data_IF_749314006902
#
_entry.id   IF_749314006902
#
_cell.length_a   1.000
_cell.length_b   1.000
_cell.length_c   1.000
_cell.angle_alpha   90.00
_cell.angle_beta   90.00
_cell.angle_gamma   90.00
#
_symmetry.space_group_name_H-M   'P 1'
#
loop_
_entity.id
_entity.type
_entity.pdbx_description
1 polymer ?
#
# COMPACT_ATOMS: atom_id res chain seq x y z
N UNK A 1 -54.72 -37.16 -17.39
CA UNK A 1 -53.49 -37.18 -17.90
C UNK A 1 -52.55 -35.85 -17.08
N UNK A 2 -52.17 -36.01 -16.24
CA UNK A 2 -51.04 -34.61 -15.77
C UNK A 2 -50.07 -34.54 -16.18
N UNK A 3 -50.13 -33.32 -16.39
CA UNK A 3 -48.62 -32.93 -17.01
C UNK A 3 -47.40 -32.78 -16.33
N UNK A 4 -46.13 -33.52 -16.55
CA UNK A 4 -45.50 -34.04 -15.51
C UNK A 4 -44.32 -32.56 -15.49
N UNK A 5 -44.14 -31.68 -16.16
CA UNK A 5 -43.40 -30.62 -16.85
C UNK A 5 -43.69 -29.20 -15.32
N UNK A 6 -44.87 -29.34 -14.78
CA UNK A 6 -45.15 -28.11 -13.87
C UNK A 6 -44.18 -27.85 -12.94
N UNK A 7 -43.89 -28.95 -12.30
CA UNK A 7 -43.22 -28.94 -10.83
C UNK A 7 -41.79 -28.75 -11.11
N UNK A 8 -41.22 -28.41 -11.83
CA UNK A 8 -39.78 -27.89 -12.00
C UNK A 8 -39.37 -26.64 -12.13
N UNK A 9 -40.25 -25.48 -12.39
CA UNK A 9 -40.34 -24.54 -12.51
C UNK A 9 -39.71 -23.47 -11.44
N UNK A 10 -40.66 -23.81 -10.25
CA UNK A 10 -39.93 -23.14 -8.93
C UNK A 10 -38.84 -22.97 -8.91
N UNK A 11 -37.88 -24.51 -8.49
CA UNK A 11 -36.61 -24.73 -7.93
C UNK A 11 -35.53 -24.89 -9.38
N UNK A 12 -35.83 -24.40 -10.07
CA UNK A 12 -35.06 -23.96 -11.58
C UNK A 12 -34.67 -22.05 -10.68
N UNK A 13 -36.02 -21.77 -10.76
CA UNK A 13 -36.20 -20.33 -10.50
C UNK A 13 -35.59 -19.36 -8.80
N UNK A 14 -35.83 -20.49 -7.97
CA UNK A 14 -34.77 -20.29 -6.82
C UNK A 14 -33.39 -20.39 -7.31
N UNK A 15 -32.72 -21.32 -7.60
CA UNK A 15 -31.18 -21.55 -7.66
C UNK A 15 -30.72 -20.27 -8.65
N UNK A 16 -31.83 -19.86 -9.76
CA UNK A 16 -31.48 -18.97 -10.40
C UNK A 16 -31.05 -17.39 -9.93
N UNK A 17 -31.94 -17.34 -8.79
CA UNK A 17 -31.82 -16.40 -7.41
C UNK A 17 -30.24 -16.54 -6.58
N UNK A 18 -30.73 -17.98 -6.10
CA UNK A 18 -29.30 -18.02 -5.40
C UNK A 18 -27.80 -18.03 -6.19
N UNK A 19 -27.61 -18.12 -7.31
CA UNK A 19 -26.53 -17.69 -8.18
C UNK A 19 -26.56 -16.23 -8.08
N UNK A 20 -27.26 -15.33 -8.25
CA UNK A 20 -27.47 -14.07 -8.45
C UNK A 20 -27.23 -13.37 -7.67
N UNK A 21 -27.31 -13.80 -6.12
CA UNK A 21 -26.45 -13.68 -4.87
C UNK A 21 -24.85 -13.35 -4.78
N UNK A 22 -24.30 -14.12 -5.59
CA UNK A 22 -23.08 -14.46 -5.36
C UNK A 22 -21.89 -13.64 -5.97
N UNK A 23 -22.41 -12.46 -6.55
CA UNK A 23 -21.44 -11.79 -7.78
C UNK A 23 -21.00 -10.40 -6.90
N UNK A 24 -21.88 -10.05 -6.13
CA UNK A 24 -21.27 -8.94 -5.36
C UNK A 24 -20.70 -8.38 -4.20
N UNK A 25 -19.44 -9.25 -4.25
CA UNK A 25 -18.29 -8.64 -3.53
C UNK A 25 -17.41 -7.32 -4.03
N UNK A 26 -18.31 -6.59 -3.12
CA UNK A 26 -17.75 -5.09 -2.86
C UNK A 26 -15.92 -5.42 -2.67
N UNK A 27 -15.32 -4.79 -3.74
CA UNK A 27 -13.98 -4.90 -3.67
C UNK A 27 -13.46 -3.39 -2.72
N UNK A 28 -13.20 -4.46 -1.75
CA UNK A 28 -12.74 -2.82 -0.21
C UNK A 28 -11.92 -2.47 -0.71
N UNK A 29 -11.68 -1.14 -1.26
CA UNK A 29 -10.91 -0.38 -1.55
C UNK A 29 -10.25 0.27 -0.07
N UNK A 30 -8.80 -0.51 0.28
CA UNK A 30 -8.42 -0.61 1.94
C UNK A 30 -7.94 1.27 1.91
N UNK A 31 -7.08 1.71 1.27
CA UNK A 31 -6.80 3.13 1.07
C UNK A 31 -7.84 4.51 1.59
N UNK A 32 -8.89 4.64 0.36
CA UNK A 32 -10.05 5.34 0.95
C UNK A 32 -10.78 5.36 2.14
N UNK A 33 -10.94 3.96 2.53
CA UNK A 33 -11.25 3.42 3.60
C UNK A 33 -10.07 4.04 5.10
N UNK A 34 -9.11 4.26 4.83
CA UNK A 34 -8.07 4.64 5.83
C UNK A 34 -8.61 5.88 6.20
N UNK A 35 -9.21 6.61 5.58
CA UNK A 35 -8.78 8.20 5.32
C UNK A 35 -10.55 8.28 6.34
N UNK A 36 -11.28 7.49 6.39
CA UNK A 36 -12.66 7.55 7.45
C UNK A 36 -12.08 7.29 8.50
N UNK A 37 -11.22 6.29 9.02
CA UNK A 37 -11.05 5.84 10.05
C UNK A 37 -10.31 7.00 11.01
N UNK A 38 -10.56 7.18 12.43
CA UNK A 38 -10.07 7.77 13.29
C UNK A 38 -8.47 7.79 13.24
N UNK A 39 -7.83 9.32 13.25
CA UNK A 39 -6.59 9.92 13.73
C UNK A 39 -6.68 9.69 15.45
N UNK A 40 -5.69 8.22 15.46
CA UNK A 40 -5.17 8.56 16.95
C UNK A 40 -3.37 9.44 16.85
N UNK A 41 -3.35 9.78 17.99
CA UNK A 41 -2.14 11.40 18.14
C UNK A 41 -1.70 10.54 19.15
N UNK A 42 -0.54 10.22 19.65
CA UNK A 42 0.31 9.88 21.15
C UNK A 42 1.35 10.79 20.93
N UNK A 43 1.92 11.66 21.86
CA UNK A 43 3.29 12.75 21.97
C UNK A 43 3.11 12.73 23.48
N UNK A 44 4.58 12.97 23.64
CA UNK A 44 4.79 13.71 25.23
C UNK A 44 4.31 15.03 25.54
N UNK A 45 3.90 15.92 24.65
CA UNK A 45 3.54 17.12 25.25
C UNK A 45 2.58 17.62 23.40
N UNK A 46 1.14 18.23 23.71
CA UNK A 46 0.12 18.41 22.69
C UNK A 46 -0.01 20.22 23.26
N UNK A 47 0.33 21.22 22.02
CA UNK A 47 -0.59 22.41 21.92
C UNK A 47 -1.52 21.96 21.00
N UNK A 48 -2.56 23.16 21.34
CA UNK A 48 -3.48 23.24 20.21
C UNK A 48 -4.46 24.23 20.18
N UNK A 49 -4.14 25.07 19.27
CA UNK A 49 -5.05 26.28 18.68
C UNK A 49 -6.06 26.21 17.75
N UNK A 50 -6.89 26.10 18.55
CA UNK A 50 -8.76 25.84 17.58
C UNK A 50 -8.77 27.04 16.92
N UNK A 51 -8.33 28.51 17.45
CA UNK A 51 -8.24 29.78 16.76
C UNK A 51 -7.67 29.65 15.12
N UNK A 52 -6.67 29.04 15.12
CA UNK A 52 -6.00 28.85 14.43
C UNK A 52 -5.87 27.59 13.47
N UNK A 53 -6.46 26.47 14.29
CA UNK A 53 -7.03 25.44 13.61
C UNK A 53 -5.15 24.45 13.29
N UNK A 54 -4.15 25.11 14.17
CA UNK A 54 -3.22 24.12 14.31
C UNK A 54 -2.76 24.01 15.80
N UNK A 55 -2.18 22.30 15.41
CA UNK A 55 -1.64 21.79 16.76
C UNK A 55 -0.31 21.68 16.31
N UNK A 56 0.53 21.63 17.94
CA UNK A 56 1.71 21.14 17.62
C UNK A 56 2.27 19.81 18.74
N UNK A 57 2.43 19.25 17.78
CA UNK A 57 2.71 17.37 18.71
C UNK A 57 4.28 17.21 19.78
N UNK A 58 5.10 17.21 20.18
CA UNK A 58 6.27 17.08 20.50
C UNK A 58 6.46 15.98 21.49
N UNK A 59 7.97 14.89 20.87
CA UNK A 59 8.49 14.09 21.54
C UNK A 59 7.96 12.38 21.54
N UNK A 60 8.43 11.91 20.92
CA UNK A 60 7.62 9.87 21.03
C UNK A 60 6.87 10.72 20.06
N UNK A 61 6.09 11.47 19.28
CA UNK A 61 4.98 11.56 18.11
C UNK A 61 4.90 10.37 17.29
N UNK A 62 3.56 9.80 18.25
CA UNK A 62 3.14 8.95 17.26
C UNK A 62 1.76 9.25 16.30
N UNK A 63 1.77 9.32 15.07
CA UNK A 63 0.41 9.41 14.46
C UNK A 63 -0.43 7.85 13.35
N UNK A 64 -1.40 7.56 13.83
CA UNK A 64 -1.93 6.31 13.47
C UNK A 64 -3.44 6.82 12.22
N UNK A 65 -3.69 6.14 11.22
CA UNK A 65 -5.16 6.44 10.95
C UNK A 65 -5.28 5.31 10.06
N UNK A 66 -6.01 4.29 10.12
CA UNK A 66 -6.08 2.79 9.51
C UNK A 66 -5.07 2.12 9.04
N UNK A 67 -3.92 2.65 7.91
CA UNK A 67 -2.92 1.76 7.67
C UNK A 67 -1.72 3.09 7.82
N UNK A 68 -2.38 4.30 7.68
CA UNK A 68 -1.29 5.07 7.79
C UNK A 68 -0.79 5.25 9.18
N UNK A 69 0.78 6.03 8.93
CA UNK A 69 1.82 5.78 10.13
C UNK A 69 3.04 6.53 10.21
N UNK A 70 2.96 7.24 10.97
CA UNK A 70 3.76 8.49 11.20
C UNK A 70 4.03 8.51 12.71
N UNK A 71 5.71 8.72 12.39
CA UNK A 71 6.45 8.71 13.66
C UNK A 71 7.47 9.99 13.60
N UNK A 72 7.99 10.97 14.45
CA UNK A 72 8.76 12.03 14.51
C UNK A 72 8.95 12.46 16.03
N UNK A 73 9.84 13.53 16.22
CA UNK A 73 10.11 14.75 17.33
C UNK A 73 9.22 15.59 17.18
N UNK A 74 8.89 15.88 16.36
CA UNK A 74 7.69 16.97 16.59
C UNK A 74 6.83 16.68 15.29
N UNK A 75 5.57 16.80 15.09
CA UNK A 75 4.08 17.01 14.39
C UNK A 75 3.53 18.58 14.10
N UNK A 76 3.33 18.84 13.27
CA UNK A 76 2.60 20.40 13.27
C UNK A 76 1.37 19.76 12.29
N UNK A 77 0.14 19.69 12.97
CA UNK A 77 -1.36 19.24 12.26
C UNK A 77 -2.11 21.35 11.84
N UNK A 78 -2.51 20.95 10.64
CA UNK A 78 -3.16 21.73 9.90
C UNK A 78 -4.51 21.30 9.82
N UNK A 79 -5.76 21.16 10.33
CA UNK A 79 -6.69 21.13 9.88
C UNK A 79 -7.79 22.30 9.19
N UNK A 80 -8.70 22.44 8.54
CA UNK A 80 -9.35 22.86 8.21
C UNK A 80 -11.13 22.37 8.75
N UNK A 81 -12.38 23.30 7.88
CA UNK A 81 -13.49 22.90 8.58
C UNK A 81 -13.92 21.31 8.21
N UNK A 82 -13.18 20.70 7.18
CA UNK A 82 -13.60 18.86 6.87
C UNK A 82 -12.60 18.19 7.79
N UNK A 83 -11.54 18.83 8.40
CA UNK A 83 -10.75 18.13 9.79
C UNK A 83 -9.23 17.95 8.70
N UNK A 84 -8.63 17.28 9.08
CA UNK A 84 -7.09 17.16 9.28
C UNK A 84 -7.04 17.18 7.53
N UNK A 85 -5.98 18.38 6.99
CA UNK A 85 -5.53 18.76 5.86
C UNK A 85 -4.06 18.47 5.81
N UNK A 86 -2.82 18.73 6.44
CA UNK A 86 -1.72 18.84 6.59
C UNK A 86 -1.08 18.86 7.59
N UNK A 87 0.07 17.36 7.81
CA UNK A 87 0.85 17.17 8.91
C UNK A 87 2.07 17.50 8.13
N UNK A 88 2.53 18.30 9.06
CA UNK A 88 4.53 18.30 8.98
C UNK A 88 5.47 17.56 9.87
N UNK A 89 5.63 16.18 10.08
CA UNK A 89 6.86 15.99 10.70
C UNK A 89 7.88 16.09 10.54
N UNK A 90 8.52 16.28 11.52
CA UNK A 90 10.20 16.82 11.84
C UNK A 90 10.75 15.46 12.68
N UNK A 91 12.21 15.10 12.18
CA UNK A 91 12.67 13.74 13.30
C UNK A 91 13.89 13.55 12.80
N UNK A 92 14.90 12.77 13.01
CA UNK A 92 16.03 12.24 12.88
C UNK A 92 16.39 10.64 12.69
N UNK A 93 15.66 10.16 11.88
CA UNK A 93 14.78 10.49 10.58
C UNK A 93 13.21 10.47 11.18
N UNK A 94 12.61 11.57 10.63
CA UNK A 94 10.68 11.19 10.55
C UNK A 94 10.63 9.68 9.67
N UNK A 95 9.41 9.65 10.13
CA UNK A 95 9.29 8.19 9.29
C UNK A 95 7.54 7.95 8.83
N UNK A 96 7.44 7.82 7.86
CA UNK A 96 6.39 7.65 6.97
C UNK A 96 5.46 6.43 6.63
N UNK A 97 4.70 5.52 6.87
CA UNK A 97 4.36 4.29 6.05
C UNK A 97 2.74 4.23 5.93
N UNK A 98 2.11 3.88 4.64
CA UNK A 98 1.02 3.55 4.44
C UNK A 98 0.46 2.09 3.52
N UNK A 99 -0.10 1.69 3.45
CA UNK A 99 -0.28 0.66 2.54
C UNK A 99 -0.77 1.43 1.03
N UNK A 100 -0.73 0.97 0.72
CA UNK A 100 -0.86 0.61 -1.51
C UNK A 100 -2.10 0.27 -1.50
N UNK A 101 -3.26 1.61 -2.08
CA UNK A 101 -4.43 0.96 -2.76
C UNK A 101 -4.63 -0.17 -4.13
N UNK A 102 -4.79 -1.43 -3.42
CA UNK A 102 -5.64 -2.47 -4.75
C UNK A 102 -4.20 -3.33 -4.24
N UNK A 103 -3.17 -3.42 -3.56
CA UNK A 103 -2.29 -4.13 -3.54
C UNK A 103 -1.71 -4.18 -1.69
N UNK A 104 -0.82 -5.19 -1.85
CA UNK A 104 -0.80 -6.23 -0.42
C UNK A 104 0.99 -5.56 0.22
N UNK A 105 1.31 -4.35 -0.44
CA UNK A 105 2.49 -3.58 -0.22
C UNK A 105 2.45 -2.46 0.49
N UNK A 106 3.25 -2.02 1.40
CA UNK A 106 3.43 -0.46 2.13
C UNK A 106 4.44 0.52 1.30
N UNK A 107 4.26 1.87 0.99
CA UNK A 107 4.88 2.59 0.72
C UNK A 107 5.55 3.09 2.43
N UNK A 108 7.24 3.22 2.17
CA UNK A 108 7.67 3.49 3.34
C UNK A 108 8.39 4.96 3.45
N UNK A 109 8.34 5.89 3.60
CA UNK A 109 9.36 7.17 3.79
C UNK A 109 10.09 7.43 5.09
N UNK A 110 11.04 8.01 4.68
CA UNK A 110 12.39 8.67 5.50
C UNK A 110 12.85 10.02 5.29
N UNK A 111 12.64 11.03 5.92
CA UNK A 111 13.44 11.80 5.77
C UNK A 111 13.66 12.68 7.46
N UNK A 112 14.33 14.24 7.04
CA UNK A 112 14.55 14.74 8.28
C UNK A 112 12.89 15.90 8.16
N UNK A 113 12.32 15.49 7.61
CA UNK A 113 10.65 16.69 7.55
C UNK A 113 10.13 15.78 6.14
N UNK A 114 9.05 15.33 6.85
CA UNK A 114 8.14 14.70 6.06
C UNK A 114 6.58 15.59 5.77
N UNK A 115 6.15 16.03 4.67
CA UNK A 115 4.37 16.51 4.54
C UNK A 115 4.19 15.67 4.19
N UNK A 116 3.10 15.30 4.79
CA UNK A 116 1.44 14.58 4.12
C UNK A 116 0.69 15.47 4.21
N UNK A 117 -0.18 15.97 2.70
CA UNK A 117 -1.59 16.36 2.04
C UNK A 117 -2.36 15.29 2.13
N UNK A 118 -3.45 15.42 3.05
CA UNK A 118 -4.39 14.08 2.90
C UNK A 118 -5.37 13.99 1.57
N UNK A 119 -5.89 15.41 1.39
CA UNK A 119 -6.71 15.98 0.30
C UNK A 119 -5.96 15.81 -0.96
N UNK A 120 -4.90 15.62 -1.21
CA UNK A 120 -3.91 15.18 -2.36
C UNK A 120 -3.78 14.15 -2.36
N UNK A 121 -3.33 13.23 -1.32
CA UNK A 121 -2.77 11.70 -0.90
C UNK A 121 -1.30 12.05 -1.28
N UNK A 122 -0.81 13.28 -0.72
CA UNK A 122 0.78 13.81 -1.42
C UNK A 122 1.58 13.95 -0.47
N UNK A 123 2.89 12.48 -0.24
CA UNK A 123 3.79 12.38 0.77
C UNK A 123 5.13 13.47 -0.27
N UNK A 124 5.67 14.04 0.76
CA UNK A 124 6.50 15.03 0.35
C UNK A 124 8.11 14.39 1.37
N UNK A 125 9.08 14.25 0.71
CA UNK A 125 10.34 14.20 1.76
C UNK A 125 11.59 14.65 1.37
N UNK A 126 11.98 15.75 2.67
CA UNK A 126 12.75 16.49 2.66
C UNK A 126 13.72 16.15 3.37
N UNK A 127 15.11 16.25 3.29
CA UNK A 127 16.64 16.40 2.97
C UNK A 127 16.59 14.95 3.77
N UNK A 128 17.98 14.34 2.82
CA UNK A 128 18.13 13.23 3.66
C UNK A 128 16.83 12.01 3.44
N UNK A 129 16.35 12.52 2.08
CA UNK A 129 15.14 11.64 1.64
C UNK A 129 14.98 10.28 1.46
N UNK A 130 14.58 9.38 1.64
CA UNK A 130 14.91 7.71 1.53
C UNK A 130 13.14 7.56 1.14
N UNK A 131 12.51 6.64 0.15
CA UNK A 131 11.72 5.92 -0.06
C UNK A 131 11.81 4.32 -0.44
N UNK A 132 10.99 3.70 0.34
CA UNK A 132 10.53 2.01 -0.06
C UNK A 132 9.41 2.10 -0.48
N UNK A 133 9.29 1.26 -1.64
CA UNK A 133 8.04 0.36 -2.58
C UNK A 133 8.34 -1.11 -2.22
N UNK A 134 7.87 -2.32 -1.35
CA UNK A 134 8.06 -3.39 -0.90
C UNK A 134 10.25 -3.72 -1.15
N UNK A 135 10.82 -4.03 -1.97
CA UNK A 135 12.03 -3.92 -2.11
C UNK A 135 12.75 -2.91 -2.63
N UNK A 136 12.06 -2.25 -3.64
CA UNK A 136 12.49 -0.83 -3.89
C UNK A 136 13.32 0.07 -3.49
N UNK A 137 14.19 0.78 -3.10
CA UNK A 137 14.45 1.67 -2.87
C UNK A 137 15.08 3.16 -3.74
N UNK A 138 14.57 4.04 -3.25
CA UNK A 138 14.94 5.61 -3.56
C UNK A 138 15.93 6.31 -2.54
N UNK A 139 16.58 7.39 -2.89
CA UNK A 139 17.41 8.21 -1.76
C UNK A 139 17.47 9.28 -2.85
N UNK A 140 17.12 10.27 -2.20
CA UNK A 140 17.44 11.65 -2.64
C UNK A 140 17.66 12.95 -1.72
N UNK A 141 17.45 14.08 -2.36
CA UNK A 141 17.63 15.49 -0.90
C UNK A 141 16.02 15.77 -1.07
N UNK A 142 15.42 15.41 -2.41
CA UNK A 142 14.13 15.42 -2.10
C UNK A 142 13.37 14.52 -2.90
N UNK A 143 12.12 14.00 -1.89
CA UNK A 143 11.24 12.80 -2.93
C UNK A 143 10.18 13.16 -2.94
N UNK A 144 8.70 12.78 -3.72
CA UNK A 144 7.60 12.94 -2.99
C UNK A 144 6.90 12.04 -4.33
N UNK A 145 5.94 11.39 -3.46
CA UNK A 145 5.36 10.51 -3.73
C UNK A 145 3.43 11.09 -4.02
N UNK A 146 2.66 10.69 -4.92
CA UNK A 146 1.20 11.27 -5.32
C UNK A 146 0.65 9.74 -5.33
N UNK A 147 -0.35 9.54 -4.39
CA UNK A 147 -0.95 7.91 -3.77
C UNK A 147 -1.86 7.99 -5.07
N UNK A 148 -2.47 9.20 -5.63
CA UNK A 148 -3.62 8.82 -6.49
C UNK A 148 -3.41 8.66 -8.00
N UNK A 149 -2.16 8.67 -8.46
CA UNK A 149 -1.39 8.58 -9.53
C UNK A 149 -0.70 7.51 -9.50
N UNK A 150 0.37 7.70 -8.31
CA UNK A 150 1.54 6.42 -8.66
C UNK A 150 2.71 7.06 -8.95
N UNK A 151 2.60 8.27 -9.00
CA UNK A 151 4.11 9.12 -9.56
C UNK A 151 4.76 9.79 -8.53
N UNK A 152 5.80 8.53 -8.65
CA UNK A 152 6.82 8.92 -7.88
C UNK A 152 8.34 10.06 -8.31
N UNK A 153 9.01 11.51 -8.16
CA UNK A 153 9.27 12.55 -8.05
C UNK A 153 10.63 12.15 -7.27
N UNK A 154 12.16 12.06 -7.94
CA UNK A 154 13.00 12.38 -6.80
C UNK A 154 13.79 13.35 -7.46
N UNK A 155 14.56 13.92 -6.33
CA UNK A 155 15.51 15.42 -6.52
C UNK A 155 16.87 15.20 -6.05
N UNK A 156 17.97 15.13 -6.55
CA UNK A 156 19.65 14.85 -5.98
C UNK A 156 19.51 16.84 -5.42
N UNK A 157 20.39 16.61 -4.06
CA UNK A 157 21.04 17.81 -3.56
C UNK A 157 21.94 17.67 -2.92
N UNK A 158 22.65 18.14 -2.31
CA UNK A 158 23.95 18.70 -1.18
C UNK A 158 23.73 17.30 -0.09
N UNK A 159 22.38 17.37 0.59
CA UNK A 159 22.22 16.87 1.66
C UNK A 159 22.17 15.11 0.98
N UNK A 160 22.14 14.72 -0.17
CA UNK A 160 22.07 13.36 -0.87
C UNK A 160 23.81 12.79 -1.33
N UNK A 161 25.00 14.25 -0.78
CA UNK A 161 26.17 13.42 -1.20
C UNK A 161 25.89 12.54 -0.16
N UNK A 162 27.22 11.36 -0.58
CA UNK A 162 27.50 10.49 -0.06
C UNK A 162 29.20 9.95 -0.49
N UNK A 163 30.23 9.07 0.53
CA UNK A 163 31.46 8.80 -0.06
C UNK A 163 31.15 7.81 -1.48
N UNK A 164 29.95 7.60 -1.61
CA UNK A 164 29.53 6.70 -2.70
C UNK A 164 28.75 7.42 -4.01
N UNK A 165 28.43 8.42 -3.75
CA UNK A 165 27.12 9.23 -4.78
C UNK A 165 27.87 11.23 -4.70
N UNK A 166 28.82 11.44 -4.67
CA UNK A 166 29.82 12.34 -4.10
C UNK A 166 28.87 13.77 -5.29
N UNK A 167 28.11 13.54 -6.01
CA UNK A 167 27.60 14.55 -6.88
C UNK A 167 25.75 14.81 -6.38
N UNK A 168 25.69 14.03 -5.29
CA UNK A 168 24.47 14.26 -4.52
C UNK A 168 23.41 13.72 -5.50
N UNK A 169 23.21 13.09 -6.61
CA UNK A 169 22.45 12.11 -7.03
C UNK A 169 21.05 11.54 -6.36
N UNK A 170 20.21 11.55 -6.96
CA UNK A 170 18.91 10.34 -6.78
C UNK A 170 19.79 9.13 -7.08
N UNK A 171 19.45 8.09 -6.42
CA UNK A 171 19.99 6.95 -6.28
C UNK A 171 18.69 6.31 -6.16
N UNK A 172 18.86 4.96 -7.30
CA UNK A 172 17.67 4.12 -6.88
C UNK A 172 18.05 2.86 -7.42
N UNK A 173 17.23 1.60 -6.60
CA UNK A 173 17.40 0.06 -6.92
C UNK A 173 16.43 -0.33 -6.57
N UNK A 174 16.17 -0.95 -7.83
CA UNK A 174 14.87 -1.68 -8.58
C UNK A 174 15.43 -3.15 -8.14
N UNK A 175 14.65 -3.94 -7.46
CA UNK A 175 14.93 -5.01 -7.64
C UNK A 175 14.09 -5.94 -8.77
N UNK A 176 14.80 -7.05 -9.15
CA UNK A 176 13.77 -8.16 -10.33
C UNK A 176 12.72 -8.51 -9.70
N UNK A 177 11.80 -8.16 -10.48
CA UNK A 177 10.36 -9.40 -10.13
C UNK A 177 10.78 -10.96 -10.03
N UNK A 178 10.62 -11.32 -8.84
CA UNK A 178 10.33 -12.74 -9.10
C UNK A 178 8.92 -13.23 -10.41
N UNK A 179 9.70 -13.24 -11.17
CA UNK A 179 8.77 -14.25 -12.33
C UNK A 179 8.53 -15.31 -11.46
N UNK A 180 6.93 -15.37 -11.37
CA UNK A 180 5.94 -16.40 -10.32
C UNK A 180 6.74 -17.69 -11.16
N UNK A 181 7.60 -18.83 -10.30
CA UNK A 181 7.88 -19.48 -11.19
C UNK A 181 7.01 -20.53 -12.04
N UNK A 182 7.24 -20.49 -13.41
CA UNK A 182 6.13 -20.94 -14.05
C UNK A 182 5.81 -22.57 -13.78
N UNK A 183 4.69 -22.74 -13.59
CA UNK A 183 4.25 -24.41 -13.50
C UNK A 183 5.31 -25.29 -13.63
N UNK A 184 5.68 -25.81 -12.60
CA UNK A 184 7.07 -26.75 -12.72
C UNK A 184 6.39 -28.03 -13.72
N UNK A 185 6.36 -27.79 -15.12
CA UNK A 185 5.85 -29.06 -15.61
C UNK A 185 6.94 -29.97 -15.00
N UNK A 186 6.28 -31.03 -14.19
CA UNK A 186 6.47 -32.15 -13.65
C UNK A 186 6.17 -33.14 -14.63
N UNK A 187 7.46 -33.79 -14.64
CA UNK A 187 7.07 -35.05 -16.00
C UNK A 187 5.77 -35.83 -15.35
N UNK A 188 4.59 -35.72 -16.44
CA UNK A 188 3.30 -36.70 -15.92
C UNK A 188 3.97 -38.09 -15.57
N UNK A 189 4.02 -38.56 -14.78
CA UNK A 189 4.03 -40.18 -14.01
C UNK A 189 3.48 -40.92 -15.16
N UNK A 190 4.65 -41.49 -16.26
CA UNK A 190 4.18 -42.46 -17.15
C UNK A 190 3.42 -43.87 -16.33
N UNK A 191 2.29 -44.06 -16.41
CA UNK A 191 1.38 -45.23 -15.85
C UNK A 191 2.36 -46.01 -16.86
N UNK A 192 2.89 -47.34 -16.13
CA UNK A 192 3.40 -48.32 -16.85
C UNK A 192 2.08 -49.30 -17.92
N UNK A 193 2.62 -49.31 -18.81
CA UNK A 193 1.55 -50.35 -19.86
C UNK A 193 1.46 -51.32 -19.33
N UNK A 194 0.28 -51.95 -18.44
CA UNK A 194 0.04 -53.33 -18.57
C UNK A 194 -0.28 -53.88 -19.76
N UNK A 195 0.33 -54.73 -20.14
CA UNK A 195 0.85 -56.43 -20.88
C UNK A 195 0.98 -55.97 -22.60
N UNK A 196 2.04 -55.75 -22.61
CA UNK A 196 2.49 -56.52 -23.51
C UNK A 196 2.50 -58.35 -24.07
N UNK A 197 1.18 -58.58 -24.59
CA UNK A 197 0.65 -59.66 -25.01
C UNK A 197 1.95 -60.66 -25.75
N UNK A 198 2.15 -61.94 -25.07
CA UNK A 198 3.23 -62.73 -25.39
C UNK A 198 2.83 -63.00 -27.02
N UNK A 199 4.07 -63.33 -27.82
CA UNK A 199 4.01 -63.33 -29.20
C UNK A 199 3.60 -65.17 -28.87
N UNK A 200 2.04 -65.63 -29.93
CA UNK A 200 2.49 -67.26 -30.25
C UNK A 200 3.84 -67.96 -30.84
N UNK A 201 4.28 -68.73 -30.26
CA UNK A 201 4.74 -69.44 -30.89
C UNK A 201 3.99 -70.64 -31.81
N UNK A 202 4.41 -70.90 -32.90
CA UNK A 202 3.87 -71.82 -33.92
C UNK A 202 4.75 -72.70 -33.62
#
# INVERSE_FOLDING_TARGET
>A
MKNPNAEAAPLLRLCLCALLLFVATPWAHAEKADRDKPINLESDTANVDDARKVSIYEGNVVLTQGTLKIRADKLVVKEDDEGFQLGTAYGNPASFRQKREGYDEYIEGYALRIEYDQRKDLVQLFNQARMKRDQDEARGDYISYDGKTEIFKGLGGKESVTPSHPRGRVHTVLQPKKKDAAPTNAPLPLKPAAGIAHPREE
#
